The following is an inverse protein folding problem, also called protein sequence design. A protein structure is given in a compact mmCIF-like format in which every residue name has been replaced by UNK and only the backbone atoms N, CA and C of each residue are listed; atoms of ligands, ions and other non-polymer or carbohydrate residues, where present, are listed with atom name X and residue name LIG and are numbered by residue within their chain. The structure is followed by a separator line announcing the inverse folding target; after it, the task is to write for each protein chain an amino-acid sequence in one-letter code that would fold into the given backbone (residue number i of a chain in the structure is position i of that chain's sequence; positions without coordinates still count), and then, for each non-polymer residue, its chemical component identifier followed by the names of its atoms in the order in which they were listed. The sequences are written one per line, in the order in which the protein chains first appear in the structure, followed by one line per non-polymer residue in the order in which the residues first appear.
data_IF_800246893126
#
_entry.id   IF_800246893126
#
_cell.length_a   1.000
_cell.length_b   1.000
_cell.length_c   1.000
_cell.angle_alpha   90.00
_cell.angle_beta   90.00
_cell.angle_gamma   90.00
#
_symmetry.space_group_name_H-M   'P 1'
#
loop_
_entity.id
_entity.type
_entity.pdbx_description
1 polymer ?
#
# COMPACT_ATOMS: atom_id res chain seq x y z
N UNK A 1 2.65 -3.54 34.50
CA UNK A 1 1.20 -4.52 35.33
C UNK A 1 -0.11 -3.89 34.75
N UNK A 2 -0.07 -4.10 33.39
CA UNK A 2 -1.35 -3.94 33.06
C UNK A 2 -1.74 -5.39 33.34
N UNK A 3 -3.20 -4.77 33.72
CA UNK A 3 -4.36 -6.42 33.57
C UNK A 3 -4.49 -6.61 31.81
N UNK A 4 -4.45 -8.23 31.85
CA UNK A 4 -4.72 -9.02 30.71
C UNK A 4 -6.07 -9.44 30.34
N UNK A 5 -6.12 -8.44 29.15
CA UNK A 5 -7.30 -8.45 28.75
C UNK A 5 -8.33 -9.71 27.76
N UNK A 6 -7.36 -10.12 27.33
CA UNK A 6 -6.91 -11.16 26.10
C UNK A 6 -8.34 -12.40 26.67
N UNK A 7 -9.37 -12.00 26.02
CA UNK A 7 -10.36 -13.29 26.30
C UNK A 7 -10.22 -14.08 25.62
N UNK A 8 -10.00 -15.69 25.57
CA UNK A 8 -9.51 -17.05 25.03
C UNK A 8 -10.89 -17.72 24.93
N UNK A 9 -12.32 -17.63 25.55
CA UNK A 9 -13.39 -18.37 25.49
C UNK A 9 -14.77 -17.33 25.87
N UNK A 10 -15.23 -17.61 25.30
CA UNK A 10 -17.13 -16.91 26.15
C UNK A 10 -17.67 -18.23 26.26
N UNK A 11 -18.15 -18.27 27.58
CA UNK A 11 -19.11 -19.39 27.65
C UNK A 11 -20.43 -18.42 28.45
N UNK A 12 -21.51 -19.97 27.15
CA UNK A 12 -22.73 -19.23 27.38
C UNK A 12 -23.83 -20.82 27.66
N UNK A 13 -24.71 -20.74 28.42
CA UNK A 13 -25.66 -21.41 28.87
C UNK A 13 -27.16 -20.66 28.89
N UNK A 14 -28.34 -21.55 28.51
CA UNK A 14 -29.67 -20.58 28.49
C UNK A 14 -30.47 -21.38 29.83
N UNK A 15 -30.90 -20.78 30.32
CA UNK A 15 -32.64 -21.83 30.92
C UNK A 15 -33.30 -21.70 30.28
N UNK A 16 -33.98 -22.71 30.27
CA UNK A 16 -34.88 -23.34 28.82
C UNK A 16 -36.48 -22.24 28.80
N UNK A 17 -36.61 -21.63 30.22
CA UNK A 17 -37.67 -20.62 30.57
C UNK A 17 -37.49 -19.03 30.17
N UNK A 18 -36.32 -18.75 29.84
CA UNK A 18 -36.07 -17.07 29.70
C UNK A 18 -35.66 -16.90 28.34
N UNK A 19 -35.51 -17.90 27.76
CA UNK A 19 -34.65 -17.67 26.23
C UNK A 19 -33.49 -16.60 25.84
N UNK A 20 -33.31 -15.94 26.78
CA UNK A 20 -31.79 -15.26 26.80
C UNK A 20 -30.78 -15.94 27.32
N UNK A 21 -29.51 -15.72 26.68
CA UNK A 21 -27.84 -16.65 27.11
C UNK A 21 -27.94 -15.62 28.48
N UNK A 22 -27.35 -16.28 29.52
CA UNK A 22 -27.00 -16.28 30.46
C UNK A 22 -27.64 -15.52 32.05
N UNK A 23 -28.52 -15.28 31.07
CA UNK A 23 -29.80 -14.87 32.45
C UNK A 23 -29.89 -15.77 33.60
N UNK A 24 -29.98 -14.98 34.77
CA UNK A 24 -29.94 -16.11 36.10
C UNK A 24 -28.78 -16.66 35.89
N UNK A 25 -27.94 -17.23 35.49
CA UNK A 25 -26.77 -17.95 35.35
C UNK A 25 -25.28 -17.19 35.65
N UNK A 26 -24.99 -17.83 36.82
CA UNK A 26 -23.41 -17.69 37.43
C UNK A 26 -22.11 -18.68 36.78
N UNK A 27 -21.25 -18.73 36.42
CA UNK A 27 -20.16 -19.29 36.04
C UNK A 27 -18.67 -19.15 36.95
N UNK A 28 -18.22 -20.16 37.27
CA UNK A 28 -16.84 -20.27 37.97
C UNK A 28 -16.69 -21.62 36.88
N UNK A 29 -15.13 -21.24 37.66
CA UNK A 29 -13.93 -22.68 37.44
C UNK A 29 -13.59 -23.67 37.89
N UNK A 30 -13.59 -24.26 37.80
CA UNK A 30 -13.35 -25.62 38.62
C UNK A 30 -11.86 -26.05 39.05
N UNK A 31 -11.45 -26.65 39.99
CA UNK A 31 -10.08 -26.96 40.74
C UNK A 31 -8.88 -27.35 39.74
N UNK A 32 -7.81 -26.41 40.39
CA UNK A 32 -6.29 -26.68 39.00
C UNK A 32 -6.76 -25.34 38.19
N UNK A 33 -7.49 -25.28 37.08
CA UNK A 33 -7.76 -24.36 36.33
C UNK A 33 -7.59 -22.83 36.87
N UNK A 34 -8.04 -22.87 38.15
CA UNK A 34 -8.18 -21.15 38.84
C UNK A 34 -6.23 -20.43 39.08
N UNK A 35 -6.09 -21.69 39.04
CA UNK A 35 -4.64 -20.72 39.24
C UNK A 35 -3.87 -20.02 37.93
N UNK A 36 -4.26 -20.59 36.61
CA UNK A 36 -3.99 -19.98 34.91
C UNK A 36 -5.54 -19.00 35.14
N UNK A 37 -6.46 -19.60 35.04
CA UNK A 37 -7.45 -18.71 34.04
C UNK A 37 -8.52 -17.90 35.08
N UNK A 38 -8.87 -16.76 35.03
CA UNK A 38 -10.19 -16.10 35.73
C UNK A 38 -11.82 -16.19 34.58
N UNK A 39 -12.57 -16.07 35.70
CA UNK A 39 -13.82 -16.31 34.90
C UNK A 39 -14.58 -15.31 35.41
N UNK A 40 -15.26 -14.21 34.75
CA UNK A 40 -16.04 -13.38 34.96
C UNK A 40 -17.31 -13.80 34.98
N UNK A 41 -17.49 -13.95 36.47
CA UNK A 41 -19.14 -14.39 37.28
C UNK A 41 -20.53 -14.71 36.23
N UNK A 42 -20.91 -13.05 35.58
CA UNK A 42 -21.87 -13.13 35.64
C UNK A 42 -22.21 -12.97 33.96
N UNK A 43 -21.03 -12.85 33.32
CA UNK A 43 -20.64 -12.91 31.40
C UNK A 43 -19.97 -14.48 30.91
N UNK A 44 -19.59 -15.43 31.90
CA UNK A 44 -18.69 -16.44 31.48
C UNK A 44 -17.35 -16.23 30.62
N UNK A 45 -16.91 -15.06 30.59
CA UNK A 45 -15.56 -14.82 29.76
C UNK A 45 -14.76 -15.48 30.66
N UNK A 46 -13.81 -15.99 29.96
CA UNK A 46 -12.35 -16.68 30.54
C UNK A 46 -11.19 -15.97 30.19
N UNK A 47 -10.14 -15.94 30.67
CA UNK A 47 -9.00 -15.02 30.63
C UNK A 47 -7.96 -16.03 31.04
N UNK A 48 -6.21 -15.60 30.83
CA UNK A 48 -5.11 -15.92 31.69
C UNK A 48 -4.86 -15.00 32.28
N UNK A 49 -4.83 -15.55 33.76
CA UNK A 49 -4.24 -14.41 34.41
C UNK A 49 -2.81 -14.25 34.68
N UNK A 50 -1.99 -14.52 33.52
CA UNK A 50 -0.67 -14.11 33.31
C UNK A 50 -0.65 -13.93 31.31
N UNK A 51 0.28 -13.73 31.26
CA UNK A 51 1.03 -13.90 29.37
C UNK A 51 1.54 -14.95 29.56
N UNK A 52 0.90 -15.48 28.40
CA UNK A 52 1.41 -17.08 28.24
C UNK A 52 2.82 -16.79 27.21
N UNK A 53 3.70 -17.28 27.32
CA UNK A 53 5.39 -17.07 26.88
C UNK A 53 5.68 -18.31 25.74
N UNK A 54 4.74 -19.35 26.30
CA UNK A 54 5.12 -20.63 25.52
C UNK A 54 3.76 -21.17 24.63
N UNK A 55 4.04 -22.47 23.68
CA UNK A 55 3.52 -23.09 22.85
C UNK A 55 3.37 -24.18 24.02
N UNK A 56 1.67 -24.64 24.24
CA UNK A 56 1.19 -25.37 25.49
C UNK A 56 -0.03 -25.12 24.84
N UNK A 57 -1.17 -26.21 25.88
CA UNK A 57 -2.24 -26.46 25.89
C UNK A 57 -3.11 -26.98 27.18
N UNK A 58 -3.87 -25.99 27.47
CA UNK A 58 -4.44 -25.80 28.60
C UNK A 58 -5.84 -26.51 28.46
N UNK A 59 -6.65 -27.40 29.64
CA UNK A 59 -7.83 -27.48 29.76
C UNK A 59 -8.70 -26.24 30.95
N UNK A 60 -9.29 -25.93 30.67
CA UNK A 60 -10.55 -25.63 31.50
C UNK A 60 -11.78 -25.94 32.03
N UNK A 61 -12.31 -26.16 32.66
CA UNK A 61 -13.24 -26.39 33.38
C UNK A 61 -14.32 -25.68 33.44
N UNK A 62 -15.26 -25.98 33.06
CA UNK A 62 -16.46 -24.27 33.29
C UNK A 62 -17.57 -24.78 33.95
N UNK A 63 -18.26 -24.19 35.16
CA UNK A 63 -19.03 -24.54 35.83
C UNK A 63 -20.58 -23.36 35.65
N UNK A 64 -21.38 -23.64 35.16
CA UNK A 64 -22.83 -22.48 34.46
C UNK A 64 -23.76 -23.23 36.21
N UNK A 65 -24.27 -22.34 36.75
CA UNK A 65 -25.08 -22.27 38.12
C UNK A 65 -26.01 -21.80 37.37
N UNK A 66 -27.39 -22.27 37.53
CA UNK A 66 -28.78 -21.63 37.65
C UNK A 66 -29.44 -21.16 38.71
N UNK A 67 -30.29 -19.44 39.18
CA UNK A 67 -30.49 -19.53 40.15
C UNK A 67 -31.25 -20.53 41.14
N UNK A 68 -31.52 -21.81 40.68
CA UNK A 68 -32.21 -22.43 41.84
C UNK A 68 -30.99 -23.69 42.18
N UNK A 69 -29.96 -23.47 41.69
CA UNK A 69 -28.97 -23.92 42.17
C UNK A 69 -28.32 -25.17 41.22
N UNK A 70 -28.91 -25.33 40.27
CA UNK A 70 -28.41 -26.40 38.82
C UNK A 70 -26.96 -26.26 38.64
N UNK A 71 -26.06 -26.81 38.34
CA UNK A 71 -24.84 -26.93 37.77
C UNK A 71 -24.71 -27.72 36.60
N UNK A 72 -24.24 -27.38 35.50
CA UNK A 72 -23.83 -27.98 34.63
C UNK A 72 -22.30 -27.78 34.00
N UNK A 73 -21.27 -28.72 34.02
CA UNK A 73 -19.75 -28.59 33.97
C UNK A 73 -19.64 -28.80 32.14
N UNK A 74 -18.51 -28.05 32.20
CA UNK A 74 -18.14 -28.38 30.40
C UNK A 74 -16.44 -28.03 30.30
N UNK A 75 -15.80 -28.52 30.07
CA UNK A 75 -14.17 -28.61 29.24
C UNK A 75 -14.58 -27.95 28.37
N UNK A 76 -13.31 -27.01 28.30
CA UNK A 76 -12.73 -26.41 27.31
C UNK A 76 -11.42 -26.58 26.96
N UNK A 77 -10.84 -26.91 25.81
CA UNK A 77 -9.49 -26.89 25.80
C UNK A 77 -8.74 -25.74 24.70
N UNK A 78 -7.79 -24.70 25.67
CA UNK A 78 -7.23 -23.59 25.04
C UNK A 78 -5.65 -24.24 24.86
N UNK A 79 -5.37 -23.71 23.04
CA UNK A 79 -4.22 -23.79 22.89
C UNK A 79 -3.91 -22.40 22.31
N UNK A 80 -2.59 -22.25 23.43
CA UNK A 80 -1.69 -21.36 23.08
C UNK A 80 -0.60 -21.69 21.84
N UNK A 81 -0.97 -21.17 20.88
CA UNK A 81 0.29 -21.37 19.49
C UNK A 81 1.30 -20.06 19.76
N UNK A 82 2.39 -20.54 19.33
CA UNK A 82 3.63 -19.09 18.82
C UNK A 82 3.22 -19.29 17.19
N UNK A 83 3.08 -18.89 16.46
CA UNK A 83 3.34 -18.82 15.11
C UNK A 83 4.32 -18.15 15.25
N UNK A 84 5.65 -18.46 14.97
CA UNK A 84 6.68 -18.20 14.92
C UNK A 84 6.32 -17.61 13.30
N UNK A 85 5.32 -16.18 13.24
CA UNK A 85 5.57 -15.50 12.56
C UNK A 85 6.99 -14.53 12.42
N UNK A 86 7.27 -15.18 11.14
CA UNK A 86 9.02 -14.26 10.99
C UNK A 86 8.68 -12.72 10.69
N UNK A 87 8.79 -12.15 10.99
CA UNK A 87 8.42 -10.87 11.26
C UNK A 87 9.00 -9.98 10.16
N UNK A 88 8.84 -10.29 8.70
CA UNK A 88 9.57 -9.54 7.91
C UNK A 88 10.26 -10.41 7.20
N UNK A 89 10.42 -10.22 6.33
CA UNK A 89 11.57 -11.24 5.18
C UNK A 89 12.74 -10.23 4.71
N UNK A 90 13.80 -10.90 3.96
CA UNK A 90 14.91 -10.23 3.46
C UNK A 90 14.60 -10.05 2.02
N UNK A 91 14.75 -9.09 1.18
CA UNK A 91 14.64 -8.75 -0.09
C UNK A 91 16.16 -8.52 -0.71
N UNK A 92 16.63 -9.23 -1.48
CA UNK A 92 17.97 -9.70 -2.39
C UNK A 92 18.12 -8.80 -3.81
N UNK A 93 19.02 -7.67 -4.14
CA UNK A 93 18.94 -6.73 -5.51
C UNK A 93 19.05 -8.03 -6.26
N UNK A 94 18.85 -7.52 -7.72
CA UNK A 94 18.98 -8.57 -8.64
C UNK A 94 20.47 -8.47 -9.02
N UNK A 95 21.05 -7.52 -9.55
CA UNK A 95 22.50 -6.69 -9.74
C UNK A 95 22.89 -5.63 -8.42
N UNK A 96 24.41 -5.73 -8.75
CA UNK A 96 25.37 -4.58 -7.76
C UNK A 96 25.45 -3.28 -9.08
N UNK A 97 25.08 -2.17 -8.24
CA UNK A 97 24.61 -1.31 -8.65
C UNK A 97 23.57 -1.08 -8.71
N UNK A 98 22.37 -1.67 -9.11
CA UNK A 98 21.10 -1.00 -9.73
C UNK A 98 20.20 0.08 -8.64
N UNK A 99 21.00 0.03 -7.56
CA UNK A 99 20.43 0.28 -6.80
C UNK A 99 18.42 0.05 -6.02
N UNK A 100 18.36 -1.04 -6.03
CA UNK A 100 17.05 -1.88 -5.77
C UNK A 100 16.55 -1.23 -4.19
N UNK A 101 15.55 -0.90 -4.21
CA UNK A 101 15.23 -0.08 -2.65
C UNK A 101 15.48 1.60 -2.71
N UNK A 102 16.21 2.27 -3.61
CA UNK A 102 16.08 3.56 -3.33
C UNK A 102 15.02 4.53 -3.59
N UNK A 103 13.48 3.69 -3.68
CA UNK A 103 12.24 3.92 -3.46
C UNK A 103 11.46 3.05 -3.23
N UNK A 104 10.57 2.86 -2.48
CA UNK A 104 10.23 1.73 -1.85
C UNK A 104 8.31 2.20 -1.56
N UNK A 105 7.35 1.38 -2.12
CA UNK A 105 6.15 1.46 -1.63
C UNK A 105 5.16 0.41 -1.60
N UNK A 106 4.02 0.67 -0.89
CA UNK A 106 3.06 -0.08 -0.77
C UNK A 106 2.34 -0.30 -2.39
N UNK A 107 2.35 -1.10 -3.11
CA UNK A 107 1.62 -1.52 -4.16
C UNK A 107 0.20 -1.32 -4.38
N UNK A 108 -0.90 -1.84 -3.45
CA UNK A 108 -2.10 -2.38 -3.13
C UNK A 108 -2.23 -3.60 -3.47
N UNK A 109 -2.48 -3.93 -3.99
CA UNK A 109 -3.38 -6.17 -4.79
C UNK A 109 -3.46 -5.85 -5.88
N UNK A 110 -2.06 -5.68 -6.40
CA UNK A 110 -2.11 -5.42 -7.80
C UNK A 110 -2.28 -6.43 -9.17
N UNK A 111 -2.81 -8.12 -8.18
CA UNK A 111 -2.80 -8.85 -9.07
C UNK A 111 -4.18 -9.72 -8.63
N UNK A 112 -4.89 -8.84 -7.50
CA UNK A 112 -6.44 -9.52 -7.13
C UNK A 112 -6.28 -10.52 -6.74
N UNK A 113 -4.99 -11.06 -5.58
CA UNK A 113 -5.23 -12.12 -4.94
C UNK A 113 -5.41 -11.82 -3.39
N UNK A 114 -5.99 -10.32 -2.84
CA UNK A 114 -6.11 -9.85 -1.32
C UNK A 114 -5.15 -9.32 -0.52
N UNK A 115 -4.14 -9.14 -1.11
CA UNK A 115 -3.13 -9.46 0.08
C UNK A 115 -2.02 -8.21 -1.06
N UNK A 116 -1.82 -7.10 -0.10
CA UNK A 116 -1.10 -5.83 -0.70
C UNK A 116 0.54 -6.55 -0.94
N UNK A 117 0.62 -5.90 -2.53
CA UNK A 117 2.03 -5.89 -2.84
C UNK A 117 3.15 -5.10 -2.68
N UNK A 118 4.01 -5.03 -3.33
CA UNK A 118 5.11 -3.79 -2.91
C UNK A 118 5.51 -3.62 -4.33
N UNK A 119 5.97 -1.95 -4.71
CA UNK A 119 6.70 -1.62 -5.51
C UNK A 119 8.38 -1.49 -5.07
N UNK A 120 9.26 -1.62 -5.82
CA UNK A 120 10.60 -1.60 -5.05
C UNK A 120 11.40 -0.73 -6.92
N UNK A 121 11.99 0.66 -6.55
CA UNK A 121 12.76 1.11 -7.70
C UNK A 121 13.81 0.91 -7.38
N UNK A 122 14.94 0.36 -8.64
CA UNK A 122 16.16 0.64 -9.04
C UNK A 122 16.27 1.40 -9.92
N UNK A 123 16.60 2.57 -9.67
CA UNK A 123 16.82 3.61 -11.16
C UNK A 123 17.99 3.42 -11.65
N UNK A 124 19.25 3.03 -11.15
CA UNK A 124 20.38 2.93 -11.87
C UNK A 124 20.83 1.64 -12.38
N UNK A 125 19.49 0.61 -12.64
CA UNK A 125 19.74 -0.87 -13.46
C UNK A 125 20.05 -0.64 -14.76
N UNK A 126 19.93 -1.55 -15.58
CA UNK A 126 20.66 -1.38 -16.88
C UNK A 126 19.93 -2.26 -17.70
N UNK A 127 18.52 -2.20 -18.05
CA UNK A 127 17.61 -3.26 -18.73
C UNK A 127 17.59 -3.32 -20.18
N UNK A 128 17.95 -4.22 -20.61
CA UNK A 128 17.99 -4.39 -22.07
C UNK A 128 19.06 -3.52 -22.36
N UNK A 129 20.37 -3.53 -21.61
CA UNK A 129 21.57 -2.74 -21.97
C UNK A 129 21.30 -1.30 -22.15
N UNK A 130 20.66 -0.51 -21.12
CA UNK A 130 20.38 0.88 -21.49
C UNK A 130 21.00 1.36 -20.36
N UNK A 131 22.02 1.69 -20.26
CA UNK A 131 22.42 2.63 -19.21
C UNK A 131 21.81 3.75 -18.26
N UNK A 132 21.24 3.21 -16.95
CA UNK A 132 20.83 4.00 -15.70
C UNK A 132 18.94 4.35 -16.79
N UNK A 133 18.56 3.31 -17.48
CA UNK A 133 17.28 3.28 -18.04
C UNK A 133 16.41 3.00 -16.61
N UNK A 134 16.52 2.12 -15.62
CA UNK A 134 16.09 2.22 -14.69
C UNK A 134 15.02 0.68 -14.49
N UNK A 135 14.90 0.76 -13.52
CA UNK A 135 13.65 -0.83 -13.21
C UNK A 135 12.75 -0.79 -11.61
N UNK A 136 11.86 -0.98 -11.96
CA UNK A 136 10.94 -1.03 -10.75
C UNK A 136 10.32 -3.06 -10.79
N UNK A 137 10.67 -2.94 -9.33
CA UNK A 137 10.00 -4.56 -9.08
C UNK A 137 8.81 -4.54 -8.60
N UNK A 138 7.61 -5.03 -8.74
CA UNK A 138 6.70 -5.39 -8.09
C UNK A 138 6.80 -7.37 -7.77
N UNK A 139 6.38 -6.95 -6.52
CA UNK A 139 6.72 -8.11 -5.33
C UNK A 139 5.09 -8.80 -4.90
N UNK A 140 4.60 -9.44 -5.59
CA UNK A 140 3.45 -10.21 -4.82
C UNK A 140 3.38 -10.14 -3.24
N UNK A 141 2.68 -10.16 -2.83
CA UNK A 141 2.00 -9.76 -1.51
C UNK A 141 1.92 -11.51 -1.01
N UNK A 142 2.78 -12.01 0.19
CA UNK A 142 2.56 -13.30 0.62
C UNK A 142 2.64 -13.84 2.21
N UNK A 143 2.17 -14.76 2.92
CA UNK A 143 1.99 -15.11 4.13
C UNK A 143 2.83 -15.41 4.97
N UNK A 144 4.18 -16.09 4.16
CA UNK A 144 5.73 -16.33 4.73
C UNK A 144 6.12 -15.59 4.84
N UNK A 145 7.13 -15.47 5.50
CA UNK A 145 8.34 -14.91 5.35
C UNK A 145 9.79 -15.71 4.99
N UNK A 146 9.67 -16.56 3.59
CA UNK A 146 10.99 -16.84 2.88
C UNK A 146 11.39 -15.16 2.00
N UNK A 147 12.57 -15.49 1.66
CA UNK A 147 13.25 -14.68 1.20
C UNK A 147 12.73 -13.81 0.09
N UNK A 148 13.08 -12.91 -0.28
CA UNK A 148 12.23 -12.52 -1.82
C UNK A 148 14.41 -12.15 -2.90
N UNK A 149 14.33 -12.54 -4.12
CA UNK A 149 15.05 -12.35 -5.11
C UNK A 149 14.03 -11.35 -6.03
N UNK A 150 14.92 -10.61 -5.89
CA UNK A 150 14.54 -9.37 -7.40
C UNK A 150 14.60 -9.94 -8.80
N UNK A 151 15.80 -11.12 -8.73
CA UNK A 151 15.98 -11.48 -10.08
C UNK A 151 14.94 -12.63 -10.06
N UNK A 152 14.25 -13.16 -9.29
CA UNK A 152 13.33 -14.38 -9.33
C UNK A 152 12.17 -13.38 -9.73
N UNK A 153 11.95 -12.38 -9.35
CA UNK A 153 10.53 -11.32 -9.69
C UNK A 153 10.80 -10.98 -11.24
N UNK A 154 12.05 -10.21 -11.39
CA UNK A 154 12.31 -10.49 -13.04
C UNK A 154 12.19 -11.27 -13.99
N UNK A 155 12.17 -12.57 -13.66
CA UNK A 155 11.72 -13.97 -14.35
C UNK A 155 10.08 -14.22 -14.25
N UNK A 156 9.69 -13.40 -13.38
CA UNK A 156 7.99 -13.50 -13.26
C UNK A 156 7.74 -14.68 -11.96
N UNK A 157 8.46 -14.59 -10.90
CA UNK A 157 8.04 -15.75 -9.80
C UNK A 157 7.91 -14.62 -8.83
N UNK A 158 6.69 -14.74 -8.70
CA UNK A 158 6.42 -13.98 -7.09
C UNK A 158 6.13 -13.01 -7.48
N UNK A 159 5.45 -12.02 -9.24
CA UNK A 159 5.91 -11.25 -9.29
C UNK A 159 6.24 -10.40 -10.76
N UNK A 160 6.36 -9.68 -11.05
CA UNK A 160 7.18 -8.76 -12.29
C UNK A 160 8.08 -7.51 -12.45
N UNK A 161 8.82 -7.50 -13.26
CA UNK A 161 9.74 -6.05 -13.07
C UNK A 161 8.84 -5.16 -14.51
N UNK A 162 9.21 -4.00 -14.12
CA UNK A 162 9.19 -3.09 -15.29
C UNK A 162 10.47 -2.45 -15.74
N UNK A 163 10.60 -2.48 -16.49
CA UNK A 163 11.78 -2.03 -17.54
C UNK A 163 11.82 -0.53 -17.71
N UNK A 164 12.22 0.37 -17.91
CA UNK A 164 12.73 1.47 -17.96
C UNK A 164 12.93 1.69 -19.72
N UNK A 165 12.01 2.76 -19.82
CA UNK A 165 11.89 2.91 -21.42
C UNK A 165 13.77 3.61 -22.31
N UNK A 166 14.22 4.64 -22.12
CA UNK A 166 15.16 4.92 -22.69
C UNK A 166 16.06 4.81 -21.32
N UNK A 167 17.48 4.99 -21.76
CA UNK A 167 19.39 5.49 -21.40
C UNK A 167 18.65 6.59 -20.56
N UNK A 168 19.58 6.29 -19.23
CA UNK A 168 19.60 7.99 -18.49
C UNK A 168 18.12 8.30 -18.16
N UNK A 169 17.31 7.35 -18.20
CA UNK A 169 15.80 8.13 -17.57
C UNK A 169 15.59 8.31 -16.45
N UNK A 170 16.25 7.13 -15.54
CA UNK A 170 16.36 7.26 -13.97
C UNK A 170 14.84 6.43 -13.21
N UNK A 171 14.28 5.70 -14.45
CA UNK A 171 12.69 5.14 -14.40
C UNK A 171 13.12 4.48 -12.73
N UNK A 172 11.82 4.82 -11.85
CA UNK A 172 11.90 3.85 -10.59
C UNK A 172 12.49 4.42 -9.81
N UNK A 173 13.40 6.32 -9.79
CA UNK A 173 13.79 6.93 -8.98
C UNK A 173 12.56 7.44 -7.63
N UNK A 174 11.36 7.42 -8.06
CA UNK A 174 10.08 7.46 -7.28
C UNK A 174 9.04 6.57 -7.56
N UNK A 175 8.64 5.96 -6.72
CA UNK A 175 7.48 4.65 -6.66
C UNK A 175 6.01 5.07 -5.93
N UNK A 176 5.44 4.67 -6.45
CA UNK A 176 3.62 4.45 -5.65
C UNK A 176 3.06 3.52 -5.85
N UNK A 177 2.29 2.99 -5.43
CA UNK A 177 0.78 2.62 -5.71
C UNK A 177 -0.06 4.38 -6.35
N UNK A 178 -0.58 3.91 -7.32
CA UNK A 178 -1.66 4.69 -7.99
C UNK A 178 -2.89 4.37 -7.43
N UNK A 179 -2.85 3.71 -6.84
CA UNK A 179 -4.77 2.92 -6.74
C UNK A 179 -5.41 2.41 -8.01
N UNK A 180 -7.31 2.17 -7.61
CA UNK A 180 -7.35 1.60 -9.17
C UNK A 180 -7.70 2.71 -10.20
N UNK A 181 -6.64 3.63 -10.74
CA UNK A 181 -6.71 4.51 -11.39
C UNK A 181 -7.77 4.72 -12.78
N UNK A 182 -8.31 3.26 -12.83
CA UNK A 182 -9.25 2.68 -14.31
C UNK A 182 -10.77 2.23 -13.71
N UNK A 183 -10.24 1.47 -12.69
CA UNK A 183 -11.77 1.05 -12.06
C UNK A 183 -11.84 -0.19 -12.63
N UNK A 184 -10.65 -0.68 -12.60
CA UNK A 184 -10.35 -2.39 -13.00
C UNK A 184 -11.08 -3.40 -11.72
N UNK A 185 -10.28 -2.61 -10.70
CA UNK A 185 -10.82 -3.42 -9.35
C UNK A 185 -8.90 -4.05 -8.99
N UNK A 186 -8.22 -4.00 -9.48
CA UNK A 186 -6.80 -4.12 -9.48
C UNK A 186 -6.45 -2.84 -9.08
N UNK A 187 -5.31 -2.32 -7.92
CA UNK A 187 -4.44 -1.58 -7.54
C UNK A 187 -3.53 -1.48 -9.10
N UNK A 188 -3.16 -0.02 -9.52
CA UNK A 188 -2.84 0.45 -10.61
C UNK A 188 -1.14 0.53 -9.58
N UNK A 189 -0.06 1.22 -10.76
CA UNK A 189 1.31 1.69 -10.33
C UNK A 189 1.33 2.91 -10.90
N UNK A 190 2.36 3.98 -10.28
CA UNK A 190 3.17 5.00 -10.77
C UNK A 190 4.56 5.10 -10.77
N UNK A 191 5.60 5.21 -11.71
CA UNK A 191 6.62 5.00 -11.63
C UNK A 191 7.30 6.20 -12.65
N UNK A 192 7.94 7.28 -11.38
CA UNK A 192 8.37 8.30 -11.77
C UNK A 192 10.06 7.84 -12.95
N UNK A 193 10.27 8.81 -13.80
CA UNK A 193 11.34 8.96 -14.55
C UNK A 193 11.61 10.55 -14.84
N UNK A 194 12.33 11.69 -13.85
CA UNK A 194 12.52 12.94 -14.03
C UNK A 194 13.63 13.45 -15.26
N UNK A 195 14.59 12.33 -15.35
CA UNK A 195 15.13 12.76 -16.45
C UNK A 195 14.84 12.59 -17.71
N UNK A 196 13.74 11.77 -17.91
CA UNK A 196 12.93 11.29 -19.25
C UNK A 196 12.74 12.69 -20.41
N UNK A 197 13.02 12.36 -21.68
CA UNK A 197 12.80 13.39 -22.71
C UNK A 197 11.85 12.90 -23.35
N UNK A 198 10.50 13.60 -22.82
CA UNK A 198 9.18 13.54 -23.83
C UNK A 198 9.64 14.86 -24.76
N UNK A 199 9.09 14.29 -26.11
CA UNK A 199 8.65 15.34 -27.12
C UNK A 199 10.13 16.08 -27.39
N UNK A 200 11.33 15.78 -27.19
CA UNK A 200 12.61 16.90 -27.22
C UNK A 200 12.46 17.84 -26.25
N UNK A 201 11.58 17.82 -24.85
CA UNK A 201 12.16 18.85 -23.86
C UNK A 201 13.13 17.77 -22.89
N UNK A 202 14.35 18.22 -23.30
CA UNK A 202 15.17 17.49 -22.49
C UNK A 202 15.04 17.56 -20.97
N UNK A 203 14.73 16.38 -20.25
CA UNK A 203 14.74 16.74 -18.68
C UNK A 203 13.32 16.91 -18.25
N UNK A 204 12.50 17.00 -19.25
CA UNK A 204 10.99 17.24 -18.63
C UNK A 204 9.94 16.00 -17.68
N UNK A 205 10.85 14.83 -17.54
CA UNK A 205 10.38 14.19 -17.17
C UNK A 205 9.26 13.36 -17.40
N UNK A 206 9.38 12.09 -16.78
CA UNK A 206 7.57 11.20 -17.46
C UNK A 206 7.56 10.75 -16.19
N UNK A 207 6.26 10.64 -16.09
CA UNK A 207 5.61 9.69 -14.97
C UNK A 207 5.00 8.38 -15.88
N UNK A 208 4.71 7.10 -15.61
CA UNK A 208 4.58 5.84 -16.14
C UNK A 208 3.43 5.82 -15.03
N UNK A 209 2.07 5.13 -15.60
CA UNK A 209 0.90 4.41 -14.87
C UNK A 209 0.90 3.55 -15.32
N UNK A 210 0.99 2.22 -14.52
CA UNK A 210 1.23 0.75 -15.05
C UNK A 210 -0.04 0.25 -14.43
N UNK A 211 -1.01 -0.45 -15.49
CA UNK A 211 -1.89 -1.20 -15.05
C UNK A 211 -1.35 -2.41 -13.75
N UNK A 212 -2.38 -2.58 -12.96
CA UNK A 212 -2.86 -3.92 -12.05
C UNK A 212 -2.83 -5.38 -13.36
N UNK A 213 -2.06 -6.66 -13.18
CA UNK A 213 -2.03 -7.42 -13.87
C UNK A 213 -2.07 -9.28 -12.94
N UNK A 214 -2.26 -9.66 -12.93
CA UNK A 214 -2.26 -11.27 -12.17
C UNK A 214 -0.89 -12.14 -12.75
N UNK A 215 -0.83 -12.03 -13.98
CA UNK A 215 0.38 -12.33 -14.63
C UNK A 215 2.10 -11.72 -14.07
N UNK A 216 2.89 -12.36 -13.95
CA UNK A 216 4.47 -12.01 -13.47
C UNK A 216 4.92 -11.79 -14.55
N UNK A 217 4.14 -11.42 -16.38
CA UNK A 217 5.00 -11.36 -17.34
C UNK A 217 5.69 -9.45 -17.67
N UNK A 218 6.99 -9.41 -17.28
CA UNK A 218 7.68 -7.99 -17.45
C UNK A 218 6.63 -7.15 -18.57
N UNK A 219 7.33 -5.68 -17.72
CA UNK A 219 6.60 -4.68 -18.36
C UNK A 219 7.97 -4.39 -18.92
N UNK A 220 7.65 -3.38 -20.09
CA UNK A 220 8.17 -2.49 -20.66
C UNK A 220 7.54 -1.29 -21.15
N UNK A 221 8.33 -0.30 -20.67
CA UNK A 221 7.66 1.27 -20.46
C UNK A 221 7.61 1.74 -22.09
N UNK A 222 8.31 1.29 -22.62
CA UNK A 222 7.80 1.55 -24.11
C UNK A 222 6.53 1.54 -24.63
N UNK A 223 5.82 0.25 -24.21
CA UNK A 223 4.81 -0.03 -24.56
C UNK A 223 3.69 0.74 -24.21
N UNK A 224 3.71 0.87 -22.61
CA UNK A 224 3.18 1.94 -21.78
C UNK A 224 2.47 3.44 -22.58
N UNK A 225 3.71 3.65 -23.07
CA UNK A 225 4.03 5.23 -24.02
C UNK A 225 2.81 4.79 -25.00
N UNK A 226 2.26 3.35 -25.23
CA UNK A 226 1.47 3.17 -26.76
C UNK A 226 0.03 3.52 -26.38
N UNK A 227 -0.24 3.04 -25.48
CA UNK A 227 -1.35 2.98 -24.46
C UNK A 227 -1.49 1.29 -23.71
N UNK A 228 -0.40 0.74 -23.99
CA UNK A 228 -0.11 -0.77 -23.80
C UNK A 228 -0.17 -1.12 -22.07
N UNK A 229 -1.47 -1.53 -21.10
CA UNK A 229 -1.18 -1.81 -20.02
C UNK A 229 -0.94 -0.98 -19.38
N UNK A 230 -1.28 0.74 -19.88
CA UNK A 230 -1.01 2.01 -19.00
C UNK A 230 -1.08 2.50 -19.77
N UNK A 231 -0.56 4.14 -19.54
CA UNK A 231 -0.34 5.13 -20.21
C UNK A 231 0.68 6.15 -19.69
N UNK A 232 1.56 7.31 -20.04
CA UNK A 232 1.97 8.38 -19.81
C UNK A 232 2.22 9.11 -19.37
N UNK A 233 2.52 10.11 -18.35
CA UNK A 233 2.63 11.46 -18.20
C UNK A 233 3.44 12.02 -18.61
N UNK A 234 3.60 12.94 -19.24
CA UNK A 234 4.48 14.13 -20.47
C UNK A 234 4.85 15.13 -19.29
N UNK A 235 6.01 15.37 -18.82
CA UNK A 235 6.30 16.47 -18.34
C UNK A 235 6.40 18.39 -19.39
N UNK A 236 5.67 19.23 -18.53
CA UNK A 236 5.44 20.37 -19.45
C UNK A 236 6.25 21.45 -20.18
N UNK A 237 7.49 21.18 -19.32
CA UNK A 237 8.57 21.87 -19.64
C UNK A 237 10.01 21.57 -19.46
N UNK A 238 11.26 21.51 -20.64
CA UNK A 238 12.62 21.10 -20.35
C UNK A 238 13.11 21.59 -19.32
N UNK A 239 13.91 20.78 -18.27
CA UNK A 239 14.06 20.84 -16.78
C UNK A 239 13.81 21.42 -15.60
N UNK A 240 12.19 21.08 -16.13
CA UNK A 240 11.19 21.00 -14.72
C UNK A 240 11.15 19.64 -13.61
N UNK A 241 11.97 18.87 -14.56
CA UNK A 241 11.64 17.49 -14.21
C UNK A 241 10.67 16.56 -12.80
N UNK A 242 9.52 16.71 -14.16
CA UNK A 242 8.58 15.90 -13.26
C UNK A 242 8.42 14.57 -13.43
N UNK A 243 7.80 13.49 -12.20
CA UNK A 243 8.09 12.41 -11.94
C UNK A 243 9.41 12.39 -10.64
N UNK A 244 9.82 13.46 -10.04
CA UNK A 244 10.52 13.73 -9.13
C UNK A 244 10.66 12.80 -7.64
N UNK A 245 8.80 13.35 -7.61
CA UNK A 245 8.10 12.40 -6.36
C UNK A 245 6.76 12.32 -7.35
N UNK A 246 6.27 11.40 -7.04
CA UNK A 246 5.31 10.73 -7.35
C UNK A 246 4.00 10.47 -6.29
N UNK A 247 2.72 9.91 -6.26
CA UNK A 247 2.06 9.07 -5.35
C UNK A 247 0.74 9.13 -5.89
N UNK A 248 0.25 8.31 -5.37
CA UNK A 248 -1.44 8.48 -5.52
C UNK A 248 -2.19 9.33 -4.63
N UNK A 249 -3.10 10.24 -4.91
CA UNK A 249 -3.98 11.02 -4.46
C UNK A 249 -5.24 10.34 -3.95
N UNK A 250 -5.33 9.47 -3.74
CA UNK A 250 -6.94 8.81 -3.57
C UNK A 250 -8.12 9.90 -4.61
N UNK A 251 -9.52 9.35 -4.11
CA UNK A 251 -10.63 10.01 -5.15
C UNK A 251 -10.29 11.57 -4.66
N UNK A 252 -10.11 12.33 -5.17
CA UNK A 252 -9.96 13.94 -4.92
C UNK A 252 -11.19 14.55 -5.57
N UNK A 253 -11.91 13.63 -6.09
CA UNK A 253 -12.58 14.19 -7.02
C UNK A 253 -14.23 14.29 -6.99
N UNK A 254 -14.13 12.30 -6.41
CA UNK A 254 -15.48 11.52 -6.50
C UNK A 254 -16.29 11.11 -7.67
N UNK A 255 -15.51 10.71 -8.42
CA UNK A 255 -15.78 10.01 -9.53
C UNK A 255 -15.67 8.36 -9.48
N UNK A 256 -15.60 8.20 -8.65
CA UNK A 256 -14.56 6.64 -8.02
C UNK A 256 -13.67 5.64 -8.98
N UNK A 257 -12.84 6.85 -9.54
CA UNK A 257 -11.36 6.50 -9.75
C UNK A 257 -10.16 7.23 -8.51
N UNK A 258 -9.32 6.68 -8.65
CA UNK A 258 -7.81 7.16 -7.45
C UNK A 258 -7.25 7.56 -8.82
N UNK A 259 -6.90 9.15 -8.36
CA UNK A 259 -6.22 10.01 -8.65
C UNK A 259 -4.90 10.24 -8.52
N UNK A 260 -3.78 10.81 -8.66
CA UNK A 260 -2.35 10.93 -9.25
C UNK A 260 -1.54 12.16 -8.63
N UNK A 261 -0.83 12.14 -8.03
CA UNK A 261 0.17 13.36 -7.89
C UNK A 261 1.66 13.08 -8.37
N UNK A 262 2.16 14.19 -9.48
CA UNK A 262 3.01 14.48 -9.75
C UNK A 262 3.95 15.91 -9.40
N UNK A 263 4.97 15.54 -8.94
CA UNK A 263 5.89 16.66 -8.96
C UNK A 263 6.81 16.94 -9.83
N UNK A 264 7.08 18.06 -10.06
CA UNK A 264 8.05 19.14 -11.33
C UNK A 264 9.04 20.23 -10.26
N UNK A 265 9.71 19.89 -9.45
CA UNK A 265 10.24 20.61 -8.24
C UNK A 265 10.74 21.82 -8.69
N UNK A 266 11.53 21.73 -9.68
CA UNK A 266 12.46 22.81 -11.22
C UNK A 266 11.49 23.40 -11.85
N UNK A 267 10.41 23.35 -11.97
CA UNK A 267 9.39 23.67 -12.71
C UNK A 267 9.32 25.96 -12.04
N UNK A 268 9.03 26.50 -13.45
CA UNK A 268 9.15 28.11 -13.11
C UNK A 268 7.91 28.79 -13.31
N UNK A 269 6.87 28.13 -12.53
CA UNK A 269 5.44 29.24 -12.31
C UNK A 269 5.38 30.35 -13.02
N UNK A 270 5.15 30.95 -13.47
CA UNK A 270 4.44 32.30 -13.95
C UNK A 270 6.09 33.02 -14.01
N UNK A 271 7.44 32.29 -14.46
CA UNK A 271 8.77 32.87 -14.45
C UNK A 271 9.21 32.99 -12.94
N UNK A 272 8.67 32.42 -11.56
CA UNK A 272 9.35 32.46 -11.01
C UNK A 272 10.10 31.10 -10.62
N UNK A 273 11.90 31.10 -10.62
CA UNK A 273 12.71 30.69 -11.13
C UNK A 273 12.31 29.60 -9.90
N UNK A 274 12.07 28.23 -9.78
CA UNK A 274 12.64 26.70 -8.86
C UNK A 274 11.50 27.28 -8.25
N UNK A 275 10.24 27.79 -8.05
CA UNK A 275 9.10 27.92 -7.14
C UNK A 275 8.40 26.23 -7.39
N UNK A 276 8.76 25.56 -8.34
CA UNK A 276 7.91 24.00 -8.71
C UNK A 276 6.53 24.46 -8.64
N UNK A 277 6.15 22.85 -9.41
CA UNK A 277 4.99 22.71 -9.74
C UNK A 277 4.60 21.60 -9.00
N UNK A 278 3.51 21.06 -8.82
CA UNK A 278 2.52 19.50 -8.29
C UNK A 278 1.69 19.84 -9.13
N UNK A 279 1.34 18.46 -9.97
CA UNK A 279 0.25 17.96 -10.96
C UNK A 279 -0.80 17.41 -9.96
N UNK A 280 -1.94 17.36 -9.88
CA UNK A 280 -3.14 16.21 -9.83
C UNK A 280 -3.59 16.00 -11.09
N UNK A 281 -3.38 14.56 -11.62
CA UNK A 281 -3.79 14.14 -12.68
C UNK A 281 -4.95 13.41 -12.45
N UNK A 282 -6.08 13.65 -12.93
CA UNK A 282 -7.46 12.64 -12.72
C UNK A 282 -7.49 11.27 -13.44
N UNK A 283 -7.82 10.13 -12.56
CA UNK A 283 -7.86 8.71 -12.80
C UNK A 283 -8.70 8.49 -14.06
N UNK A 284 -8.71 7.87 -14.94
CA UNK A 284 -9.28 7.66 -16.11
C UNK A 284 -9.06 6.24 -16.61
N UNK A 285 -10.14 5.60 -17.24
CA UNK A 285 -10.32 4.38 -18.28
C UNK A 285 -9.25 4.87 -19.73
N UNK A 286 -9.04 5.78 -19.97
CA UNK A 286 -8.49 6.13 -21.66
C UNK A 286 -7.21 6.05 -21.31
N UNK A 287 -6.80 5.52 -21.68
CA UNK A 287 -5.08 5.02 -21.62
C UNK A 287 -3.73 5.88 -22.70
N UNK A 288 -4.81 6.66 -23.36
CA UNK A 288 -3.60 8.32 -24.22
C UNK A 288 -2.97 8.86 -23.19
N UNK A 289 -1.80 9.33 -23.61
CA UNK A 289 -0.91 9.92 -23.02
C UNK A 289 -1.66 11.33 -22.65
N UNK A 290 -1.15 11.51 -21.54
CA UNK A 290 -1.39 13.00 -20.59
C UNK A 290 -0.04 13.60 -21.00
N UNK A 291 -0.46 14.96 -21.07
CA UNK A 291 0.38 15.69 -21.46
C UNK A 291 0.16 16.99 -19.84
N UNK A 292 1.70 17.49 -19.00
CA UNK A 292 0.95 18.15 -18.13
C UNK A 292 1.01 19.42 -18.66
N UNK A 293 1.41 19.80 -19.73
CA UNK A 293 1.20 21.45 -20.22
C UNK A 293 -0.26 21.71 -20.64
N UNK A 294 -1.16 20.55 -20.90
CA UNK A 294 -2.33 20.86 -20.94
C UNK A 294 -3.40 20.97 -19.80
N UNK A 295 -2.55 20.40 -18.64
CA UNK A 295 -3.28 20.66 -17.42
C UNK A 295 -2.90 22.08 -16.66
N UNK A 296 -1.82 22.47 -16.90
CA UNK A 296 -1.40 23.87 -16.74
C UNK A 296 -1.83 24.81 -17.33
N UNK A 297 -2.26 24.26 -18.82
CA UNK A 297 -3.11 25.85 -19.00
C UNK A 297 -4.76 25.72 -18.75
N UNK A 298 -5.06 24.88 -18.14
CA UNK A 298 -6.27 25.06 -17.59
C UNK A 298 -7.77 24.36 -18.81
N UNK A 299 -7.09 23.77 -19.57
CA UNK A 299 -7.76 23.38 -20.54
C UNK A 299 -8.04 22.22 -20.93
N UNK A 300 -7.51 21.26 -19.87
CA UNK A 300 -8.13 19.69 -19.27
C UNK A 300 -9.05 19.84 -18.26
N UNK A 301 -10.22 18.86 -18.99
CA UNK A 301 -10.39 18.45 -17.21
C UNK A 301 -10.11 17.21 -16.60
N UNK A 302 -8.85 16.45 -17.03
CA UNK A 302 -8.33 15.77 -16.18
C UNK A 302 -7.25 16.13 -15.60
N UNK A 303 -7.10 17.12 -14.67
CA UNK A 303 -6.29 17.30 -13.50
C UNK A 303 -6.23 19.38 -13.92
N UNK A 304 -5.28 19.53 -12.33
CA UNK A 304 -5.27 20.78 -12.00
C UNK A 304 -3.61 20.58 -11.57
N UNK A 305 -3.25 22.29 -11.21
CA UNK A 305 -1.60 21.97 -11.19
C UNK A 305 -1.92 23.30 -10.04
N UNK A 306 -0.77 23.20 -8.87
CA UNK A 306 -0.44 23.87 -7.77
C UNK A 306 0.59 24.14 -8.15
N UNK A 307 1.29 25.66 -7.79
CA UNK A 307 2.52 26.14 -8.39
C UNK A 307 2.98 26.86 -6.67
N UNK A 308 4.21 26.04 -6.79
CA UNK A 308 5.01 26.74 -5.76
C UNK A 308 4.84 29.01 -5.60
N UNK A 309 4.67 29.07 -4.26
CA UNK A 309 4.40 30.56 -4.59
C UNK A 309 5.45 31.61 -4.60
N UNK A 310 6.80 31.24 -4.48
CA UNK A 310 7.88 32.13 -4.32
C UNK A 310 9.24 31.55 -4.71
N UNK A 311 10.09 31.98 -5.38
CA UNK A 311 11.56 31.49 -5.82
C UNK A 311 11.72 30.51 -5.27
N UNK A 312 12.30 29.50 -5.69
CA UNK A 312 13.60 28.52 -5.09
C UNK A 312 12.02 28.13 -3.82
N UNK A 313 10.52 27.95 -3.58
CA UNK A 313 10.20 27.19 -2.87
C UNK A 313 9.99 25.72 -3.26
N UNK A 314 10.02 25.48 -4.50
CA UNK A 314 10.86 23.70 -4.85
C UNK A 314 9.46 22.85 -4.77
N UNK A 315 8.09 23.62 -4.81
CA UNK A 315 6.67 22.91 -4.52
C UNK A 315 6.88 21.44 -5.73
N UNK A 316 6.63 20.29 -4.70
CA UNK A 316 6.56 19.25 -5.63
C UNK A 316 7.53 18.30 -5.30
N UNK A 317 8.74 18.84 -4.61
CA UNK A 317 10.06 17.97 -3.80
C UNK A 317 9.66 16.96 -3.18
N UNK A 318 8.56 16.41 -2.94
CA UNK A 318 7.79 15.37 -2.16
C UNK A 318 6.13 15.56 -2.25
N UNK A 319 5.38 14.82 -2.25
CA UNK A 319 4.12 14.23 -2.41
C UNK A 319 3.67 13.53 -1.55
N UNK A 320 2.26 13.57 -1.04
CA UNK A 320 1.65 12.10 -0.83
C UNK A 320 0.23 12.34 -0.92
N UNK A 321 -0.71 11.00 -0.76
CA UNK A 321 -2.31 10.95 -0.35
C UNK A 321 -1.88 11.68 1.22
N UNK A 322 -2.81 12.41 1.55
CA UNK A 322 -3.24 12.42 2.67
C UNK A 322 -4.62 11.62 3.54
N UNK A 323 -5.62 11.18 2.61
CA UNK A 323 -7.06 10.41 2.59
C UNK A 323 -7.85 11.61 3.08
N UNK A 324 -9.05 11.51 3.21
CA UNK A 324 -10.35 12.30 3.99
C UNK A 324 -9.99 12.75 5.18
N UNK A 325 -8.83 14.01 4.92
CA UNK A 325 -8.58 14.71 6.54
C UNK A 325 -10.00 15.61 7.10
N UNK A 326 -10.79 16.23 6.27
CA UNK A 326 -12.25 16.94 6.64
C UNK A 326 -12.94 16.62 6.96
N UNK A 327 -13.51 15.25 6.30
CA UNK A 327 -14.40 14.20 6.78
C UNK A 327 -15.76 14.60 5.25
N UNK A 328 -15.05 15.39 4.15
CA UNK A 328 -16.02 15.64 3.01
C UNK A 328 -16.20 14.06 1.78
N UNK A 329 -15.32 13.01 2.30
CA UNK A 329 -15.54 12.37 1.47
C UNK A 329 -15.09 12.51 0.13
N UNK A 330 -13.99 13.22 -0.36
CA UNK A 330 -12.99 12.92 -0.69
C UNK A 330 -11.36 12.78 -0.65
N UNK A 331 -10.58 12.61 -1.41
CA UNK A 331 -9.56 12.65 -0.41
C UNK A 331 -8.19 14.18 -0.44
N UNK A 332 -7.68 13.93 0.12
CA UNK A 332 -7.14 15.58 0.56
C UNK A 332 -5.70 14.81 0.35
N UNK A 333 -5.25 15.99 -0.46
CA UNK A 333 -3.42 15.73 -0.59
C UNK A 333 -2.45 16.56 0.20
N UNK A 334 -0.71 16.34 0.23
CA UNK A 334 0.08 16.93 0.82
C UNK A 334 1.37 17.08 0.26
N UNK A 335 1.59 18.29 -0.16
CA UNK A 335 2.43 18.91 -1.13
C UNK A 335 3.80 20.02 0.15
N UNK A 336 4.94 19.20 -0.03
CA UNK A 336 6.25 19.67 0.03
C UNK A 336 6.65 20.77 -0.90
N UNK A 337 7.46 21.98 -0.18
CA UNK A 337 7.70 22.84 -0.60
C UNK A 337 8.84 23.56 0.15
#
# INVERSE_FOLDING_TARGET
NAAITTIVYDAQASNLSSGNADDGITYSIKNASTSKFAITTDTGIVTYKAIQTTVHTDAVTIIATDVAGNATEQTVTVSVRITDIAQGFVMNGESAGDESGYSVSSAGDVNGDGLDDLIVGAPQADPASKDSAGKSYIVFGKTDGATVDLSAIASGIGGFVINGEDANDESGYSVSSAGDVNGDGLDDLIVGAYYATPASKNSAGKSYVVLGKVDGTAVNLSVVVSGTGGFVINGESAGDESGYSVSSAGDVNGDGLDDLIVGAFWADPSGKSRAGKTYVVLGTKDKTAVDLSVIASGSSMGGFVINGENANDWSGISVSSAGDVNGDGLDDLIVGA
#
